data_IF_913526034350
#
_entry.id   IF_913526034350
#
_cell.length_a   1.000
_cell.length_b   1.000
_cell.length_c   1.000
_cell.angle_alpha   90.00
_cell.angle_beta   90.00
_cell.angle_gamma   90.00
#
_symmetry.space_group_name_H-M   'P 1'
#
loop_
_entity.id
_entity.type
_entity.pdbx_description
1 polymer ?
#
# COMPACT_ATOMS: atom_id res chain seq x y z
N UNK A 1 34.07 -1.59 -23.45
CA UNK A 1 33.68 -3.68 -22.57
C UNK A 1 35.31 -2.80 -21.78
N UNK A 2 36.41 -1.87 -22.75
CA UNK A 2 38.15 -1.91 -22.25
C UNK A 2 37.85 -0.81 -21.39
N UNK A 3 36.98 0.14 -21.29
CA UNK A 3 37.13 1.55 -20.91
C UNK A 3 36.78 1.50 -19.26
N UNK A 4 36.16 0.20 -19.05
CA UNK A 4 35.80 -0.29 -17.42
C UNK A 4 37.36 -1.01 -16.71
N UNK A 5 37.96 -0.85 -17.34
CA UNK A 5 39.39 -1.98 -16.91
C UNK A 5 40.75 -0.43 -16.90
N UNK A 6 40.17 0.31 -17.65
CA UNK A 6 41.25 1.48 -17.05
C UNK A 6 40.86 2.26 -16.36
N UNK A 7 39.30 2.94 -15.98
CA UNK A 7 38.73 3.54 -14.92
C UNK A 7 39.01 2.93 -14.00
N UNK A 8 39.16 1.20 -13.53
CA UNK A 8 39.69 0.78 -12.27
C UNK A 8 40.78 0.47 -12.17
N UNK A 9 41.95 0.68 -13.07
CA UNK A 9 43.82 0.77 -12.77
C UNK A 9 44.18 2.39 -12.01
N UNK A 10 42.74 3.35 -12.54
CA UNK A 10 43.23 4.41 -12.07
C UNK A 10 42.53 4.98 -10.80
N UNK A 11 41.76 3.93 -10.25
CA UNK A 11 41.35 4.37 -8.71
C UNK A 11 42.01 2.89 -8.06
N UNK A 12 42.91 2.70 -7.75
CA UNK A 12 44.08 2.16 -6.97
C UNK A 12 44.89 3.21 -6.90
N UNK A 13 44.50 4.41 -6.12
CA UNK A 13 45.62 5.04 -5.92
C UNK A 13 46.07 4.56 -4.37
N UNK A 14 47.13 3.94 -4.50
CA UNK A 14 47.89 3.25 -3.30
C UNK A 14 48.38 1.85 -3.21
N UNK A 15 49.95 1.63 -3.91
CA UNK A 15 50.84 0.15 -3.62
C UNK A 15 50.26 -0.51 -5.27
N UNK A 16 50.25 -0.07 -5.99
CA UNK A 16 51.25 -0.17 -7.64
C UNK A 16 52.74 -0.09 -7.08
N UNK A 17 53.37 -0.83 -5.73
CA UNK A 17 54.48 -0.80 -6.54
C UNK A 17 55.16 -1.67 -7.76
N UNK A 18 55.22 -0.22 -8.59
CA UNK A 18 56.30 -0.74 -9.99
C UNK A 18 57.29 -0.95 -9.32
N UNK A 19 57.52 -2.37 -9.74
CA UNK A 19 59.25 -3.01 -9.70
C UNK A 19 60.24 -2.05 -11.10
N UNK A 20 60.36 -1.05 -10.19
CA UNK A 20 61.79 -0.91 -11.16
C UNK A 20 63.20 -1.23 -10.71
N UNK A 21 63.24 -2.28 -11.85
CA UNK A 21 64.70 -3.14 -11.67
C UNK A 21 65.44 -2.54 -12.18
N UNK A 22 66.80 -1.93 -11.47
CA UNK A 22 68.04 -0.93 -12.04
C UNK A 22 69.07 -2.15 -12.92
N UNK A 23 68.79 -2.33 -13.86
CA UNK A 23 69.62 -2.47 -14.66
C UNK A 23 71.10 -1.90 -14.65
N UNK A 24 71.99 -2.11 -13.57
CA UNK A 24 73.28 -1.33 -13.55
C UNK A 24 74.22 -2.47 -13.08
N UNK A 25 74.44 -3.15 -14.02
CA UNK A 25 76.17 -3.82 -14.48
C UNK A 25 76.44 -4.18 -15.61
N UNK A 26 77.51 -4.08 -16.10
CA UNK A 26 78.23 -4.40 -17.41
C UNK A 26 78.48 -5.78 -17.48
N UNK A 27 78.25 -6.68 -18.46
CA UNK A 27 78.87 -7.80 -18.69
C UNK A 27 78.34 -8.90 -17.59
N UNK A 28 77.17 -9.57 -17.35
CA UNK A 28 77.20 -10.89 -17.26
C UNK A 28 75.98 -11.43 -18.32
N UNK A 29 75.54 -12.14 -19.05
CA UNK A 29 74.44 -13.05 -19.41
C UNK A 29 73.17 -12.40 -19.33
N UNK A 30 72.00 -12.29 -20.09
CA UNK A 30 70.85 -12.29 -19.59
C UNK A 30 70.40 -13.13 -18.56
N UNK A 31 70.20 -13.30 -17.90
CA UNK A 31 69.80 -13.87 -16.28
C UNK A 31 68.33 -13.84 -16.81
N UNK A 32 68.17 -15.14 -17.87
CA UNK A 32 66.85 -15.40 -18.05
C UNK A 32 66.15 -16.10 -17.05
N UNK A 33 66.93 -16.48 -16.07
CA UNK A 33 66.11 -17.41 -14.84
C UNK A 33 65.28 -15.80 -14.27
N UNK A 34 65.97 -14.91 -14.01
CA UNK A 34 65.04 -13.71 -13.29
C UNK A 34 64.15 -12.71 -14.11
N UNK A 35 64.35 -13.02 -15.53
CA UNK A 35 63.08 -12.31 -16.60
C UNK A 35 62.47 -12.68 -16.48
N UNK A 36 62.42 -14.48 -16.83
CA UNK A 36 61.14 -15.36 -16.79
C UNK A 36 60.68 -15.98 -15.31
N UNK A 37 61.09 -15.29 -14.43
CA UNK A 37 60.98 -15.59 -13.09
C UNK A 37 59.84 -14.27 -12.67
N UNK A 38 60.29 -13.13 -13.26
CA UNK A 38 59.62 -11.54 -13.28
C UNK A 38 57.93 -11.61 -14.13
N UNK A 39 58.55 -12.79 -15.00
CA UNK A 39 57.15 -12.45 -15.79
C UNK A 39 56.28 -13.60 -15.70
N UNK A 40 56.63 -14.66 -14.85
CA UNK A 40 56.18 -15.63 -13.94
C UNK A 40 54.98 -15.22 -12.70
N UNK A 41 56.01 -14.25 -11.80
CA UNK A 41 55.71 -13.60 -10.92
C UNK A 41 54.44 -12.73 -11.35
N UNK A 42 54.26 -12.04 -12.26
CA UNK A 42 53.65 -11.00 -12.91
C UNK A 42 52.62 -11.77 -13.47
N UNK A 43 52.52 -12.56 -14.15
CA UNK A 43 51.40 -13.51 -15.01
C UNK A 43 50.55 -14.21 -13.35
N UNK A 44 51.42 -14.56 -12.83
CA UNK A 44 50.34 -15.09 -11.71
C UNK A 44 49.64 -14.07 -10.57
N UNK A 45 50.50 -12.93 -10.52
CA UNK A 45 49.80 -11.89 -9.70
C UNK A 45 48.34 -11.09 -10.50
N UNK A 46 48.57 -11.10 -11.53
CA UNK A 46 47.38 -10.80 -12.63
C UNK A 46 46.58 -11.50 -12.83
N UNK A 47 46.27 -13.14 -12.70
CA UNK A 47 45.65 -14.20 -12.95
C UNK A 47 45.20 -14.00 -11.04
N UNK A 48 45.80 -13.83 -10.17
CA UNK A 48 45.39 -13.50 -9.19
C UNK A 48 44.61 -12.66 -8.64
N UNK A 49 44.65 -11.62 -9.07
CA UNK A 49 43.47 -9.89 -8.97
C UNK A 49 42.39 -10.39 -10.07
N UNK A 50 42.62 -10.99 -11.24
CA UNK A 50 41.53 -11.96 -12.22
C UNK A 50 40.24 -12.57 -11.21
N UNK A 51 41.19 -13.40 -10.70
CA UNK A 51 40.35 -14.43 -9.98
C UNK A 51 39.28 -13.54 -8.84
N UNK A 52 40.05 -12.64 -7.88
CA UNK A 52 39.84 -11.82 -7.03
C UNK A 52 38.56 -10.69 -7.22
N UNK A 53 38.78 -10.39 -8.73
CA UNK A 53 37.79 -9.86 -9.04
C UNK A 53 36.65 -9.99 -9.16
N UNK A 54 37.08 -11.70 -9.97
CA UNK A 54 35.50 -12.22 -10.45
C UNK A 54 34.99 -12.72 -9.24
N UNK A 55 35.43 -13.00 -8.29
CA UNK A 55 34.60 -13.46 -7.01
C UNK A 55 33.92 -12.14 -6.48
N UNK A 56 34.76 -11.14 -5.75
CA UNK A 56 34.40 -10.27 -5.62
C UNK A 56 33.10 -9.36 -6.30
N UNK A 57 33.24 -9.27 -7.45
CA UNK A 57 31.90 -9.16 -8.36
C UNK A 57 30.73 -10.08 -8.44
N UNK A 58 30.55 -11.32 -8.12
CA UNK A 58 30.06 -12.32 -7.90
C UNK A 58 29.46 -11.99 -6.31
N UNK A 59 30.17 -11.77 -5.28
CA UNK A 59 30.04 -11.67 -4.59
C UNK A 59 28.96 -10.55 -4.09
N UNK A 60 29.34 -9.09 -4.53
CA UNK A 60 28.95 -8.25 -4.35
C UNK A 60 27.40 -7.99 -5.81
N UNK A 61 27.20 -8.58 -6.61
CA UNK A 61 25.97 -9.09 -7.36
C UNK A 61 24.71 -9.61 -6.35
N UNK A 62 25.32 -10.82 -5.43
CA UNK A 62 24.76 -11.65 -4.89
C UNK A 62 23.95 -10.85 -3.41
N UNK A 63 24.89 -9.78 -3.11
CA UNK A 63 24.77 -8.85 -1.99
C UNK A 63 23.82 -7.83 -2.53
N UNK A 64 23.85 -7.09 -3.86
CA UNK A 64 23.28 -6.19 -4.13
C UNK A 64 21.27 -7.20 -4.49
N UNK A 65 21.53 -8.15 -5.40
CA UNK A 65 20.40 -8.79 -5.33
C UNK A 65 19.28 -9.27 -4.18
N UNK A 66 20.45 -9.42 -2.64
CA UNK A 66 19.82 -9.74 -1.81
C UNK A 66 19.02 -8.50 -0.62
N UNK A 67 19.77 -7.23 -0.83
CA UNK A 67 19.74 -6.25 -0.64
C UNK A 67 18.26 -5.46 -1.54
N UNK A 68 18.08 -5.66 -2.90
CA UNK A 68 17.16 -5.44 -3.98
C UNK A 68 15.75 -6.16 -3.16
N UNK A 69 15.88 -7.59 -3.06
CA UNK A 69 14.84 -8.47 -2.30
C UNK A 69 14.60 -8.25 -1.06
N UNK A 70 15.17 -7.81 -0.38
CA UNK A 70 15.10 -7.28 0.98
C UNK A 70 14.44 -5.86 1.13
N UNK A 71 14.64 -4.96 0.21
CA UNK A 71 13.96 -3.81 0.09
C UNK A 71 12.50 -3.88 -0.98
N UNK A 72 12.40 -4.64 -1.83
CA UNK A 72 11.18 -5.03 -2.39
C UNK A 72 10.06 -6.04 -1.46
N UNK A 73 10.36 -6.33 -0.26
CA UNK A 73 9.70 -7.30 0.35
C UNK A 73 9.06 -6.34 1.65
N UNK A 74 10.07 -5.10 1.88
CA UNK A 74 9.96 -3.70 2.59
C UNK A 74 8.46 -3.20 1.87
N UNK A 75 8.79 -3.00 1.01
CA UNK A 75 7.49 -2.15 -0.08
C UNK A 75 6.07 -2.64 -0.06
N UNK A 76 6.07 -3.95 -0.19
CA UNK A 76 5.27 -4.80 -0.70
C UNK A 76 4.93 -5.11 1.17
N UNK A 77 5.47 -4.96 1.78
CA UNK A 77 4.73 -5.22 3.43
C UNK A 77 3.98 -3.76 3.31
N UNK A 78 4.58 -2.50 3.42
CA UNK A 78 4.17 -1.16 3.06
C UNK A 78 2.26 -0.92 2.46
N UNK A 79 2.74 -1.37 0.58
CA UNK A 79 1.65 -1.85 0.19
C UNK A 79 0.22 -2.55 1.07
N UNK A 80 1.02 -3.55 2.04
CA UNK A 80 0.15 -4.19 2.14
C UNK A 80 -0.72 -3.85 3.03
N UNK A 81 0.00 -3.01 3.94
CA UNK A 81 -0.50 -1.82 4.85
C UNK A 81 -1.54 -1.18 5.29
N UNK A 82 -0.91 -0.54 3.96
CA UNK A 82 -2.11 0.36 2.96
C UNK A 82 -3.37 -0.35 2.41
N UNK A 83 -3.25 -1.28 1.83
CA UNK A 83 -4.57 -2.27 1.12
C UNK A 83 -5.23 -2.55 2.88
N UNK A 84 -4.98 -2.99 3.75
CA UNK A 84 -5.33 -3.35 5.01
C UNK A 84 -6.14 -2.31 5.35
N UNK A 85 -5.53 -1.05 5.66
CA UNK A 85 -6.05 0.53 6.06
C UNK A 85 -7.28 0.59 5.14
N UNK A 86 -7.22 0.27 3.72
CA UNK A 86 -8.61 0.53 2.51
C UNK A 86 -9.07 -0.39 3.01
N UNK A 87 -9.25 -1.59 3.26
CA UNK A 87 -10.53 -2.54 4.14
C UNK A 87 -11.09 -2.23 5.11
N UNK A 88 -10.30 -1.79 6.32
CA UNK A 88 -10.83 -1.49 7.27
C UNK A 88 -11.56 0.00 7.13
N UNK A 89 -11.37 0.60 6.12
CA UNK A 89 -12.07 2.08 5.97
C UNK A 89 -13.46 1.60 5.68
N UNK A 90 -13.65 0.29 4.47
CA UNK A 90 -15.34 -0.13 3.77
C UNK A 90 -15.72 -0.48 5.51
N UNK A 91 -14.79 -1.71 6.03
CA UNK A 91 -15.21 -2.57 7.26
C UNK A 91 -15.98 -1.66 8.25
N UNK A 92 -15.07 -0.37 9.24
CA UNK A 92 -15.49 0.79 10.06
C UNK A 92 -16.97 1.29 9.25
N UNK A 93 -17.39 2.00 8.04
CA UNK A 93 -18.51 2.64 7.21
C UNK A 93 -19.48 1.17 7.55
N UNK A 94 -19.05 0.20 7.15
CA UNK A 94 -20.64 -1.08 7.49
C UNK A 94 -20.37 -1.27 8.72
N UNK A 95 -19.31 -1.41 9.76
CA UNK A 95 -20.08 -1.32 11.66
C UNK A 95 -20.66 -0.59 12.09
N UNK A 96 -20.49 0.62 11.63
CA UNK A 96 -21.48 2.20 11.75
C UNK A 96 -22.73 1.65 11.02
N UNK A 97 -23.30 1.34 10.37
CA UNK A 97 -24.01 0.88 10.10
C UNK A 97 -25.33 0.02 10.29
N UNK A 98 -24.44 -1.18 10.57
CA UNK A 98 -24.96 -2.36 11.17
C UNK A 98 -25.01 -2.10 12.61
N UNK A 99 -24.78 -1.67 13.47
CA UNK A 99 -24.56 -0.68 14.92
C UNK A 99 -26.04 0.28 14.80
N UNK A 100 -26.01 0.94 14.15
CA UNK A 100 -27.26 1.86 14.39
C UNK A 100 -28.38 1.34 13.74
N UNK A 101 -28.41 0.31 12.75
CA UNK A 101 -29.91 -0.74 12.50
C UNK A 101 -30.20 -1.70 13.78
N UNK A 102 -28.80 -2.04 14.48
CA UNK A 102 -28.63 -2.70 16.07
C UNK A 102 -29.66 -2.10 16.56
N UNK A 103 -28.83 -0.85 17.12
CA UNK A 103 -29.92 0.48 18.15
C UNK A 103 -31.10 0.06 18.18
N UNK A 104 -31.51 0.78 16.71
CA UNK A 104 -32.69 0.75 16.00
C UNK A 104 -33.40 -0.57 16.49
N UNK A 105 -33.34 -1.46 16.45
CA UNK A 105 -33.71 -2.68 16.45
C UNK A 105 -34.34 -3.40 17.55
N UNK A 106 -32.77 -2.89 19.20
CA UNK A 106 -32.51 -2.81 20.42
C UNK A 106 -33.73 -2.13 20.95
N UNK A 107 -33.65 -0.84 20.58
CA UNK A 107 -35.34 0.21 20.67
C UNK A 107 -36.39 0.18 20.25
N UNK A 108 -36.95 -0.93 19.80
CA UNK A 108 -38.35 -1.22 18.99
C UNK A 108 -38.62 0.18 18.00
N UNK A 109 -37.74 0.44 17.22
CA UNK A 109 -37.76 1.60 16.13
C UNK A 109 -38.33 0.51 15.00
N UNK A 110 -39.24 1.03 14.33
CA UNK A 110 -40.14 0.17 13.49
C UNK A 110 -40.27 1.63 12.11
N UNK A 111 -39.15 1.69 11.97
CA UNK A 111 -39.09 2.68 10.35
C UNK A 111 -38.96 2.14 8.91
N UNK A 112 -39.68 2.36 7.83
CA UNK A 112 -39.13 1.89 6.60
C UNK A 112 -38.15 2.49 5.86
N UNK A 113 -37.48 3.62 6.63
CA UNK A 113 -36.39 4.63 6.17
C UNK A 113 -35.17 4.70 6.80
N UNK A 114 -34.36 4.18 5.85
CA UNK A 114 -32.63 3.67 6.48
C UNK A 114 -32.17 5.17 7.00
N UNK A 115 -32.59 6.51 6.79
CA UNK A 115 -31.96 7.67 7.27
C UNK A 115 -32.49 7.45 8.75
N UNK A 116 -33.51 6.97 9.14
CA UNK A 116 -34.10 7.24 10.28
C UNK A 116 -33.16 6.07 11.40
N UNK A 117 -32.64 5.25 11.04
CA UNK A 117 -31.62 4.20 11.67
C UNK A 117 -30.01 5.19 11.41
N UNK A 118 -29.72 5.04 10.30
CA UNK A 118 -28.61 5.93 10.54
C UNK A 118 -28.60 6.97 10.71
N UNK A 119 -27.32 7.24 11.66
CA UNK A 119 -27.18 8.90 11.97
C UNK A 119 -25.67 9.28 11.46
N UNK A 120 -25.61 10.29 11.16
CA UNK A 120 -24.35 10.95 10.60
C UNK A 120 -23.10 10.31 11.82
N UNK A 121 -21.92 10.36 11.42
CA UNK A 121 -20.66 9.87 11.90
C UNK A 121 -20.25 10.82 12.76
N UNK A 122 -19.98 10.00 13.89
CA UNK A 122 -19.42 10.69 15.12
C UNK A 122 -18.27 11.20 15.23
N UNK A 123 -17.61 11.06 14.23
CA UNK A 123 -15.93 11.15 13.74
C UNK A 123 -15.44 11.61 12.49
N UNK A 124 -14.28 11.54 12.13
CA UNK A 124 -13.59 11.57 10.57
C UNK A 124 -13.14 10.59 10.48
N UNK A 125 -13.64 9.83 9.79
CA UNK A 125 -12.99 8.80 8.81
C UNK A 125 -10.97 9.03 8.07
N UNK A 126 -10.34 8.34 8.40
CA UNK A 126 -9.11 9.14 7.94
C UNK A 126 -8.98 8.51 6.27
N UNK A 127 -9.31 9.50 5.62
CA UNK A 127 -9.01 8.56 3.90
C UNK A 127 -7.26 8.31 3.95
N UNK A 128 -7.45 6.81 3.99
CA UNK A 128 -6.02 6.19 3.91
C UNK A 128 -4.86 6.48 2.50
N UNK A 129 -3.59 6.20 2.52
CA UNK A 129 -3.16 6.84 1.45
C UNK A 129 -2.87 5.53 0.60
N UNK A 130 -2.89 5.90 -0.68
CA UNK A 130 -2.88 5.41 -2.06
C UNK A 130 -1.41 4.58 -1.75
N UNK A 131 -1.11 3.57 -2.39
CA UNK A 131 -0.12 2.79 -3.30
C UNK A 131 0.54 3.42 -4.11
N UNK A 132 2.05 3.59 -3.86
CA UNK A 132 2.75 3.99 -4.49
C UNK A 132 3.15 2.89 -6.01
N UNK A 133 3.86 3.32 -6.35
CA UNK A 133 4.08 1.88 -7.77
C UNK A 133 5.13 1.46 -7.38
N UNK A 134 6.16 1.63 -6.63
CA UNK A 134 7.62 0.51 -5.31
C UNK A 134 7.03 -0.18 -4.75
N UNK A 135 5.15 -0.01 -4.25
CA UNK A 135 4.98 -0.82 -3.21
C UNK A 135 3.87 -2.22 -4.12
N UNK A 136 3.85 -1.70 -5.03
CA UNK A 136 3.26 -3.23 -6.14
C UNK A 136 3.96 -3.19 -7.08
N UNK A 137 5.14 -3.08 -7.60
CA UNK A 137 6.08 -3.36 -9.03
C UNK A 137 6.61 -4.31 -9.63
N UNK A 138 6.17 -5.87 -7.83
CA UNK A 138 6.11 -6.69 -8.30
C UNK A 138 5.60 -7.43 -8.65
N UNK A 139 4.12 -6.92 -8.96
CA UNK A 139 3.04 -7.66 -9.77
C UNK A 139 3.11 -7.10 -10.93
N UNK A 140 3.96 -6.69 -12.01
CA UNK A 140 4.02 -6.33 -13.25
C UNK A 140 4.65 -7.41 -14.19
N UNK A 141 3.97 -8.40 -13.45
CA UNK A 141 4.02 -9.84 -14.09
C UNK A 141 2.76 -10.09 -15.26
N UNK A 142 2.75 -11.13 -16.55
CA UNK A 142 2.04 -11.80 -17.10
C UNK A 142 0.60 -12.13 -16.49
N UNK A 143 1.38 -12.98 -15.34
CA UNK A 143 0.33 -13.30 -14.58
C UNK A 143 -0.34 -12.72 -13.09
N UNK A 144 0.42 -11.75 -12.62
CA UNK A 144 -0.05 -11.04 -11.53
C UNK A 144 -0.43 -9.68 -12.22
N UNK A 145 -0.78 -9.17 -13.56
CA UNK A 145 -1.23 -7.80 -13.60
C UNK A 145 -2.49 -7.41 -13.05
N UNK A 146 -3.57 -8.53 -12.97
CA UNK A 146 -4.62 -8.12 -12.62
C UNK A 146 -4.26 -7.84 -11.48
N UNK A 147 -3.99 -8.00 -10.70
CA UNK A 147 -3.87 -7.74 -9.43
C UNK A 147 -3.83 -6.23 -8.90
N UNK A 148 -3.14 -5.69 -9.69
CA UNK A 148 -2.85 -4.63 -9.95
C UNK A 148 -3.62 -3.34 -10.12
N UNK A 149 -4.53 -3.98 -11.09
CA UNK A 149 -6.08 -3.62 -11.28
C UNK A 149 -7.19 -3.49 -10.36
N UNK A 150 -7.31 -4.67 -9.71
CA UNK A 150 -7.97 -4.98 -8.64
C UNK A 150 -7.90 -4.38 -7.40
N UNK A 151 -6.40 -4.22 -7.40
CA UNK A 151 -5.57 -2.95 -6.25
C UNK A 151 -6.40 -1.83 -6.08
N UNK A 152 -6.33 -1.27 -7.63
CA UNK A 152 -6.56 0.55 -7.70
C UNK A 152 -8.36 0.46 -7.72
N UNK A 153 -8.74 -0.67 -7.95
CA UNK A 153 -10.56 -0.67 -7.58
C UNK A 153 -10.99 -0.57 -6.16
N UNK A 154 -10.00 -1.37 -5.45
CA UNK A 154 -10.49 -1.37 -4.52
C UNK A 154 -9.68 0.27 -3.48
N UNK A 155 -8.99 0.91 -3.85
CA UNK A 155 -8.93 1.96 -3.72
C UNK A 155 -10.15 3.04 -4.33
N UNK A 156 -10.22 3.23 -5.28
CA UNK A 156 -11.23 3.84 -5.87
C UNK A 156 -12.48 3.76 -5.30
N UNK A 157 -13.11 2.34 -5.49
CA UNK A 157 -14.21 1.88 -4.43
C UNK A 157 -14.33 2.28 -2.87
N UNK A 158 -13.44 2.25 -1.93
CA UNK A 158 -13.35 2.67 -0.82
C UNK A 158 -13.16 4.42 -0.54
N UNK A 159 -12.22 5.27 -1.71
CA UNK A 159 -12.38 6.84 -1.59
C UNK A 159 -14.29 6.65 -2.17
N UNK A 160 -14.94 6.51 -3.17
CA UNK A 160 -16.05 6.59 -3.14
C UNK A 160 -16.98 6.30 -2.14
N UNK A 161 -17.06 5.18 -1.36
CA UNK A 161 -17.63 5.20 0.07
C UNK A 161 -17.63 5.89 0.72
N UNK A 162 -16.37 6.24 0.74
CA UNK A 162 -15.74 6.87 2.22
C UNK A 162 -16.39 8.40 1.62
N UNK A 163 -16.77 9.37 0.59
CA UNK A 163 -16.97 10.27 -0.22
C UNK A 163 -18.41 10.42 0.07
N UNK A 164 -19.24 9.79 -0.63
CA UNK A 164 -20.70 9.12 -0.20
C UNK A 164 -21.21 9.01 1.25
N UNK A 165 -20.24 8.18 1.76
CA UNK A 165 -20.50 8.33 3.66
C UNK A 165 -20.05 10.08 4.39
N UNK A 166 -19.26 10.80 3.89
CA UNK A 166 -19.25 12.05 4.50
C UNK A 166 -20.35 12.71 4.13
N UNK A 167 -20.50 12.76 2.43
CA UNK A 167 -21.88 13.50 2.22
C UNK A 167 -23.04 13.33 2.83
N UNK A 168 -23.23 11.64 2.95
CA UNK A 168 -24.91 11.26 3.77
C UNK A 168 -24.51 11.84 5.34
N UNK A 169 -23.21 12.32 5.96
CA UNK A 169 -23.17 12.68 7.38
C UNK A 169 -23.57 14.49 7.30
N UNK A 170 -23.30 14.93 6.16
CA UNK A 170 -23.07 16.59 6.10
C UNK A 170 -24.59 16.57 5.77
N UNK A 171 -25.04 15.94 4.93
CA UNK A 171 -26.78 16.13 4.52
C UNK A 171 -27.48 15.84 5.77
N UNK A 172 -27.28 15.00 6.55
CA UNK A 172 -27.91 14.31 7.86
C UNK A 172 -28.17 15.82 9.09
N UNK A 173 -26.35 16.30 9.21
CA UNK A 173 -26.50 17.25 9.97
C UNK A 173 -27.14 18.61 9.87
N UNK A 174 -27.59 18.94 8.44
CA UNK A 174 -28.24 19.71 7.47
C UNK A 174 -29.58 19.76 7.62
N UNK A 175 -29.93 18.56 7.66
CA UNK A 175 -31.29 18.36 7.75
C UNK A 175 -31.70 18.36 9.38
N UNK A 176 -30.83 17.59 10.15
CA UNK A 176 -31.17 18.20 11.80
C UNK A 176 -31.40 19.67 11.92
N UNK A 177 -29.93 20.24 11.78
CA UNK A 177 -30.11 21.96 12.42
C UNK A 177 -31.74 22.44 10.84
N UNK A 178 -32.00 22.00 10.12
CA UNK A 178 -33.30 22.63 9.70
C UNK A 178 -34.34 21.98 10.19
N UNK A 179 -34.49 20.84 10.61
CA UNK A 179 -35.46 20.44 11.34
C UNK A 179 -35.65 21.56 13.05
N UNK A 180 -34.52 21.94 13.59
CA UNK A 180 -34.36 22.69 14.73
C UNK A 180 -34.90 23.99 14.14
N UNK A 181 -35.32 24.47 13.21
CA UNK A 181 -35.16 26.10 12.93
C UNK A 181 -37.05 26.07 12.80
N UNK A 182 -37.74 24.82 12.27
CA UNK A 182 -39.16 25.02 12.41
C UNK A 182 -40.06 25.52 13.41
N UNK A 183 -40.22 26.06 13.40
CA UNK A 183 -41.63 26.67 14.11
C UNK A 183 -42.44 25.72 14.20
N UNK A 184 -43.04 25.05 15.94
CA UNK A 184 -44.11 24.23 16.46
C UNK A 184 -43.03 22.48 15.94
N UNK A 185 -41.85 22.43 15.88
CA UNK A 185 -41.19 21.44 15.33
C UNK A 185 -40.97 20.98 17.03
N UNK A 186 -41.49 19.53 17.53
CA UNK A 186 -41.15 19.29 18.82
C UNK A 186 -40.77 17.69 18.51
N UNK A 187 -39.44 17.59 19.06
CA UNK A 187 -38.81 16.12 19.15
C UNK A 187 -39.78 15.59 20.72
N UNK A 188 -40.16 14.73 21.04
CA UNK A 188 -40.38 13.79 22.40
C UNK A 188 -39.48 12.81 21.94
N UNK A 189 -38.44 12.83 22.79
CA UNK A 189 -37.84 11.25 23.32
C UNK A 189 -38.74 10.26 24.01
N UNK A 190 -38.51 9.55 23.81
CA UNK A 190 -39.79 8.20 24.54
C UNK A 190 -38.08 7.09 24.28
N UNK A 191 -37.19 7.60 25.97
CA UNK A 191 -36.41 6.82 25.75
C UNK A 191 -35.54 7.23 24.91
N UNK A 192 -34.89 6.30 24.34
CA UNK A 192 -33.87 6.50 22.90
C UNK A 192 -35.02 6.36 22.00
N UNK A 193 -36.03 6.39 21.84
CA UNK A 193 -37.07 6.12 20.48
C UNK A 193 -37.20 7.97 20.33
N UNK A 194 -37.25 8.68 19.32
CA UNK A 194 -37.37 10.03 18.93
C UNK A 194 -38.84 10.53 18.27
N UNK A 195 -39.58 10.56 18.54
CA UNK A 195 -41.54 10.92 18.27
C UNK A 195 -41.48 12.62 17.72
N UNK A 196 -40.94 12.94 16.11
CA UNK A 196 -41.13 14.13 15.31
C UNK A 196 -42.58 14.41 15.25
N UNK A 197 -43.04 15.54 16.15
CA UNK A 197 -43.96 16.47 15.57
C UNK A 197 -43.47 17.10 14.76
N UNK A 198 -43.97 17.24 13.46
CA UNK A 198 -43.87 17.86 12.25
C UNK A 198 -44.47 18.84 11.42
N UNK A 199 -44.84 20.10 11.73
CA UNK A 199 -46.02 21.19 11.04
C UNK A 199 -46.46 20.50 9.63
N UNK A 200 -48.06 20.42 9.44
CA UNK A 200 -48.38 19.42 7.86
C UNK A 200 -47.37 20.53 6.73
N UNK A 201 -47.55 22.12 7.20
CA UNK A 201 -46.78 23.05 5.84
C UNK A 201 -45.35 22.77 5.59
N UNK A 202 -44.50 22.03 6.23
CA UNK A 202 -43.19 21.81 6.40
C UNK A 202 -43.28 19.99 5.63
N UNK A 203 -44.11 19.33 5.31
CA UNK A 203 -43.99 17.78 5.00
C UNK A 203 -43.67 17.73 3.81
N UNK A 204 -43.85 18.41 2.85
CA UNK A 204 -43.27 17.66 1.32
C UNK A 204 -41.53 18.30 1.44
N UNK A 205 -41.51 19.15 2.11
CA UNK A 205 -39.70 19.51 2.13
C UNK A 205 -38.39 18.33 3.39
N UNK A 206 -39.86 18.05 4.56
CA UNK A 206 -38.87 17.01 4.94
C UNK A 206 -39.26 15.40 4.35
N UNK A 207 -39.68 15.12 3.44
CA UNK A 207 -40.11 14.08 2.63
C UNK A 207 -39.11 13.68 1.73
N UNK A 208 -38.97 15.05 1.19
CA UNK A 208 -37.89 15.49 -0.08
C UNK A 208 -36.25 15.61 0.76
N UNK A 209 -35.87 15.78 1.36
CA UNK A 209 -34.73 15.90 2.28
C UNK A 209 -34.42 14.47 3.05
N UNK A 210 -35.48 13.78 3.66
CA UNK A 210 -35.47 12.38 3.83
C UNK A 210 -35.19 11.46 2.36
N UNK A 211 -36.14 11.41 1.81
CA UNK A 211 -35.75 10.71 0.27
C UNK A 211 -34.05 10.76 -0.23
N UNK A 212 -33.99 11.88 -0.15
CA UNK A 212 -31.69 12.26 -0.61
C UNK A 212 -31.49 11.20 0.27
N UNK A 213 -31.51 11.33 1.63
CA UNK A 213 -30.49 10.67 2.67
C UNK A 213 -31.10 9.22 2.50
N UNK A 214 -32.07 8.94 2.26
CA UNK A 214 -32.29 7.22 1.79
C UNK A 214 -31.64 6.91 0.37
N UNK A 215 -31.51 7.46 -0.67
CA UNK A 215 -30.57 7.42 -1.89
C UNK A 215 -29.52 7.38 -1.46
N UNK A 216 -29.08 8.18 -0.64
CA UNK A 216 -27.24 7.71 -0.39
C UNK A 216 -26.98 6.49 0.61
N UNK A 217 -27.55 6.51 1.13
CA UNK A 217 -27.45 5.17 2.09
C UNK A 217 -27.90 4.43 1.66
N UNK A 218 -28.64 3.83 1.06
CA UNK A 218 -29.72 2.86 0.21
C UNK A 218 -28.13 2.49 -1.04
N UNK A 219 -27.50 3.38 -1.54
CA UNK A 219 -26.43 3.08 -2.80
C UNK A 219 -24.89 2.54 -1.93
N UNK A 220 -24.58 3.38 -0.67
CA UNK A 220 -23.81 2.68 -0.25
C UNK A 220 -24.05 0.90 0.39
N UNK A 221 -25.42 0.97 1.33
CA UNK A 221 -25.32 -0.27 1.39
C UNK A 221 -25.54 -1.26 0.05
N UNK A 222 -26.08 -1.14 -0.62
CA UNK A 222 -26.47 -1.58 -1.92
C UNK A 222 -25.08 -2.29 -2.61
N UNK A 223 -23.88 -1.69 -2.49
CA UNK A 223 -22.52 -2.04 -2.75
C UNK A 223 -21.69 -2.82 -1.70
N UNK A 224 -21.64 -2.47 -0.50
CA UNK A 224 -21.02 -2.32 0.72
C UNK A 224 -20.86 -4.23 0.60
N UNK A 225 -21.54 -5.27 1.13
CA UNK A 225 -21.09 -6.59 0.82
C UNK A 225 -19.94 -6.71 -0.24
N UNK A 226 -20.44 -6.04 -1.53
CA UNK A 226 -19.71 -6.72 -2.78
C UNK A 226 -18.12 -6.41 -2.55
N UNK A 227 -18.12 -4.65 -2.21
CA UNK A 227 -16.61 -4.55 -2.12
C UNK A 227 -16.02 -4.62 -1.07
N UNK A 228 -16.23 -5.00 0.26
CA UNK A 228 -15.82 -5.71 1.67
C UNK A 228 -15.47 -7.01 0.93
N UNK A 229 -16.16 -8.12 0.37
CA UNK A 229 -15.85 -9.44 -0.61
C UNK A 229 -14.59 -8.83 -1.68
N UNK A 230 -14.76 -8.01 -2.23
CA UNK A 230 -13.78 -8.05 -3.31
C UNK A 230 -12.56 -7.65 -2.78
N UNK A 231 -12.49 -6.31 -1.87
CA UNK A 231 -11.32 -6.29 -1.24
C UNK A 231 -10.20 -6.92 -0.48
N UNK A 232 -11.21 -8.18 0.42
CA UNK A 232 -10.59 -9.05 1.10
C UNK A 232 -10.23 -9.96 -0.01
N UNK A 233 -10.46 -10.58 -0.83
CA UNK A 233 -10.01 -11.19 -1.65
C UNK A 233 -8.93 -10.64 -2.54
N UNK A 234 -9.23 -9.48 -2.90
CA UNK A 234 -7.89 -8.61 -3.76
C UNK A 234 -6.55 -8.45 -3.00
N UNK A 235 -7.03 -8.22 -0.81
CA UNK A 235 -5.47 -8.10 -0.59
C UNK A 235 -4.89 -9.45 -0.16
N UNK A 236 -5.87 -10.82 -0.41
CA UNK A 236 -4.95 -11.81 -0.10
C UNK A 236 -4.39 -12.53 -1.32
N UNK A 237 -4.86 -12.45 -2.60
CA UNK A 237 -4.17 -12.04 -3.59
C UNK A 237 -2.77 -11.49 -3.51
N UNK A 238 -2.92 -10.08 -3.53
CA UNK A 238 -1.68 -9.43 -2.84
C UNK A 238 -0.96 -9.72 -2.09
N UNK A 239 -0.73 -10.91 -1.01
CA UNK A 239 -0.26 -11.18 0.12
C UNK A 239 0.64 -12.48 -0.41
N UNK A 240 -0.46 -13.16 -1.23
CA UNK A 240 -0.05 -14.30 -1.73
C UNK A 240 1.31 -14.08 -2.94
N UNK A 241 1.49 -13.37 -3.73
CA UNK A 241 1.64 -12.59 -4.66
C UNK A 241 2.85 -12.29 -4.09
N UNK A 242 3.17 -11.45 -3.11
CA UNK A 242 4.28 -11.33 -2.39
C UNK A 242 5.12 -12.01 -1.50
N UNK A 243 4.02 -12.73 -1.41
CA UNK A 243 5.08 -14.06 -0.06
C UNK A 243 6.11 -14.93 -1.40
N UNK A 244 4.91 -15.01 -2.39
CA UNK A 244 5.75 -16.03 -3.59
C UNK A 244 6.56 -15.10 -3.68
N UNK A 245 7.01 -13.76 -4.50
CA UNK A 245 7.97 -13.13 -4.85
C UNK A 245 8.88 -13.39 -3.82
N UNK A 246 9.03 -12.93 -2.84
CA UNK A 246 9.68 -12.11 -1.91
C UNK A 246 10.11 -13.55 -0.38
N UNK A 247 10.36 -14.73 -0.90
CA UNK A 247 10.75 -15.31 0.49
C UNK A 247 12.04 -15.51 0.43
N UNK A 248 12.16 -15.61 1.92
CA UNK A 248 11.77 -15.71 3.29
C UNK A 248 11.60 -14.18 3.65
N UNK A 249 11.45 -13.50 2.82
CA UNK A 249 11.39 -11.85 3.84
C UNK A 249 10.23 -11.08 3.71
N UNK A 250 8.94 -11.93 3.24
CA UNK A 250 7.74 -11.42 3.04
C UNK A 250 7.29 -12.87 3.94
N UNK A 251 6.67 -12.27 5.63
CA UNK A 251 6.29 -13.33 5.93
C UNK A 251 4.56 -14.26 5.25
N UNK A 252 4.18 -15.59 5.75
CA UNK A 252 2.95 -15.95 5.32
C UNK A 252 1.68 -15.48 5.86
N UNK A 253 1.09 -14.53 5.53
CA UNK A 253 -0.31 -13.88 6.29
C UNK A 253 -1.42 -14.09 5.98
N UNK A 254 -2.26 -14.27 6.61
CA UNK A 254 -4.05 -14.15 6.62
C UNK A 254 -4.34 -12.91 6.37
N UNK A 255 -5.41 -13.05 5.57
CA UNK A 255 -6.22 -11.64 5.63
C UNK A 255 -7.80 -12.24 5.61
N UNK A 256 -8.57 -11.55 6.70
CA UNK A 256 -10.09 -12.12 6.73
C UNK A 256 -10.20 -11.68 8.73
#
# INVERSE_FOLDING_TARGET
MFDGIFAWLSGVDGKLSVFVIPLNQPQTGLDWSTIVSGVVGGLATLIAAFCVFLLGNRRERKTREFEEMKAGAANAMSGYFKLAKWCNLIANINLHIDKSYQAATEHGLSSNEAFAFVGPSAGTFAEPERLHASEFSFLLTKENFKIVEDVGLVEDRAINLHHLFQQYSELHLEFQTWLDTILGFSRKLDGPIASDQLPIEYKDRFEYRAAQLNQIIGGIVGGLEEDMAFSIDTTQKFIMAAHERYKPHFPKLDFG
#
